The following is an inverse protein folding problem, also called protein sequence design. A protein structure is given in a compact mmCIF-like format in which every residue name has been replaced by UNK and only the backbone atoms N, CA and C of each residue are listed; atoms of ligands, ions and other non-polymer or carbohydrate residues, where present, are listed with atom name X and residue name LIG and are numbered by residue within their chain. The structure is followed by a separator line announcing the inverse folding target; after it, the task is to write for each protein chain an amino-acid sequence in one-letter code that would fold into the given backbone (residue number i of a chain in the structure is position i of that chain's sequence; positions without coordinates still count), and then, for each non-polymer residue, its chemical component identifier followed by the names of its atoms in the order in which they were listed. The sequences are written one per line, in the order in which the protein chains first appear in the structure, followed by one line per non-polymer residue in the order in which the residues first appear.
data_IF_769388853932
#
_entry.id   IF_769388853932
#
_cell.length_a   1.000
_cell.length_b   1.000
_cell.length_c   1.000
_cell.angle_alpha   90.00
_cell.angle_beta   90.00
_cell.angle_gamma   90.00
#
_symmetry.space_group_name_H-M   'P 1'
#
loop_
_entity.id
_entity.type
_entity.pdbx_description
1 polymer ?
#
# COMPACT_ATOMS: atom_id res chain seq x y z
N UNK A 1 8.76 -4.62 6.17
CA UNK A 1 8.14 -5.13 4.92
C UNK A 1 6.84 -5.07 4.36
N UNK A 2 6.47 -6.85 5.06
CA UNK A 2 5.96 -7.63 4.99
C UNK A 2 4.26 -6.61 5.18
N UNK A 3 4.01 -5.60 6.12
CA UNK A 3 2.38 -4.85 6.16
C UNK A 3 2.32 -4.31 4.87
N UNK A 4 3.74 -3.59 4.60
CA UNK A 4 3.46 -3.36 2.76
C UNK A 4 2.78 -3.53 1.52
N UNK A 5 3.15 -5.05 1.85
CA UNK A 5 3.27 -6.05 0.74
C UNK A 5 1.73 -6.55 0.80
N UNK A 6 1.18 -6.80 2.06
CA UNK A 6 -0.21 -7.05 2.63
C UNK A 6 -0.90 -5.91 1.62
N UNK A 7 -0.75 -4.33 2.14
CA UNK A 7 -1.70 -3.69 1.67
C UNK A 7 -1.83 -3.73 0.52
N UNK A 8 -0.43 -3.82 -1.11
CA UNK A 8 -0.19 -4.00 -1.88
C UNK A 8 -1.50 -4.77 -2.85
N UNK A 9 -1.35 -5.89 -2.52
CA UNK A 9 -2.40 -7.21 -2.59
C UNK A 9 -3.47 -6.90 -2.80
N UNK A 10 -4.40 -6.04 -1.62
CA UNK A 10 -5.50 -5.58 -1.63
C UNK A 10 -5.92 -4.59 -2.93
N UNK A 11 -5.26 -4.73 -3.67
CA UNK A 11 -5.41 -3.87 -5.47
C UNK A 11 -5.44 -4.99 -6.63
N UNK A 12 -5.12 -6.58 -6.03
CA UNK A 12 -4.89 -7.36 -6.73
C UNK A 12 -5.97 -7.30 -8.20
N UNK A 13 -7.09 -7.08 -8.19
CA UNK A 13 -8.39 -6.92 -9.19
C UNK A 13 -8.68 -5.50 -9.44
N UNK A 14 -8.22 -4.67 -9.10
CA UNK A 14 -8.77 -3.62 -9.31
C UNK A 14 -7.86 -2.47 -9.79
N UNK A 15 -6.60 -2.67 -10.14
CA UNK A 15 -5.48 -1.93 -10.23
C UNK A 15 -5.29 -1.72 -11.73
N UNK A 16 -5.55 -3.17 -12.99
CA UNK A 16 -4.99 -3.20 -13.81
C UNK A 16 -5.42 -2.05 -14.99
N UNK A 17 -4.60 -1.37 -15.48
CA UNK A 17 -3.37 -2.10 -15.84
C UNK A 17 -2.20 -1.56 -14.71
N UNK A 18 -2.39 -0.54 -14.10
CA UNK A 18 -1.03 -0.14 -13.16
C UNK A 18 -1.11 -1.28 -12.01
N UNK A 19 0.56 -1.21 -11.12
CA UNK A 19 0.57 -2.11 -10.74
C UNK A 19 -0.15 -2.14 -8.94
N UNK A 20 -0.06 -3.07 -8.99
CA UNK A 20 -0.49 -3.43 -6.91
C UNK A 20 1.29 -2.58 -6.39
N UNK A 21 0.94 -1.44 -5.80
CA UNK A 21 1.42 -0.53 -4.76
C UNK A 21 1.02 -0.44 -3.05
N UNK A 22 2.04 -1.26 -2.45
CA UNK A 22 1.30 -0.22 -0.80
C UNK A 22 2.77 0.06 -0.33
N UNK A 23 2.31 0.92 0.48
CA UNK A 23 3.08 2.00 1.13
C UNK A 23 3.06 2.23 2.97
N UNK A 24 3.98 1.85 3.51
CA UNK A 24 3.76 1.98 5.53
C UNK A 24 4.68 3.76 5.35
N UNK A 25 3.93 4.26 6.24
CA UNK A 25 5.35 5.47 6.54
C UNK A 25 5.16 5.31 8.10
N UNK A 26 6.07 5.67 8.78
CA UNK A 26 6.58 5.74 10.12
C UNK A 26 7.22 6.77 10.55
N UNK A 27 6.75 7.41 12.01
CA UNK A 27 6.71 8.56 12.41
C UNK A 27 8.18 8.34 12.64
N UNK A 28 9.33 9.72 13.60
CA UNK A 28 10.85 10.06 13.56
C UNK A 28 10.33 8.40 15.51
N UNK A 29 10.05 8.49 15.47
CA UNK A 29 9.89 7.23 16.97
C UNK A 29 9.48 5.52 16.07
N UNK A 30 9.85 5.96 14.96
CA UNK A 30 9.32 4.45 14.28
C UNK A 30 7.98 3.96 14.52
N UNK A 31 6.69 4.80 14.73
CA UNK A 31 5.57 3.84 14.88
C UNK A 31 4.85 4.43 13.84
N UNK A 32 3.68 3.20 13.29
CA UNK A 32 2.75 4.06 12.67
C UNK A 32 2.21 5.12 12.07
N UNK A 33 2.58 6.03 11.41
CA UNK A 33 2.50 7.30 10.91
C UNK A 33 1.19 7.04 9.94
N UNK A 34 1.29 6.11 8.89
CA UNK A 34 0.18 6.25 7.74
C UNK A 34 0.41 4.98 7.43
N UNK A 35 -0.23 4.38 6.45
CA UNK A 35 -0.84 3.28 5.30
C UNK A 35 -1.74 4.21 4.27
N UNK A 36 -1.48 3.10 3.10
CA UNK A 36 -2.35 3.39 1.86
C UNK A 36 -2.01 2.11 0.87
N UNK A 37 -2.83 1.77 0.24
CA UNK A 37 -2.21 1.16 -1.16
C UNK A 37 -3.10 1.78 -2.48
N UNK A 38 -2.89 1.29 -3.86
CA UNK A 38 -3.63 1.92 -5.11
C UNK A 38 -4.70 1.24 -4.97
N UNK A 39 -5.38 1.99 -5.09
CA UNK A 39 -7.17 0.97 -4.75
C UNK A 39 -7.70 0.29 -6.24
N UNK A 40 -7.98 1.85 -7.16
CA UNK A 40 -8.33 1.57 -8.58
C UNK A 40 -7.25 2.07 -9.31
N UNK A 41 -7.33 1.04 -10.60
CA UNK A 41 -6.68 2.40 -11.87
C UNK A 41 -7.77 3.85 -12.20
N UNK A 42 -7.41 5.05 -12.46
CA UNK A 42 -7.95 6.09 -12.74
C UNK A 42 -7.89 7.08 -11.87
#
# INVERSE_FOLDING_TARGET
MERALDLAALGRFTTSPNPMVGAVVLDANGQLAGEGFHAAAG
#
